data_IF_433810178298
#
_entry.id   IF_433810178298
#
_cell.length_a   1.000
_cell.length_b   1.000
_cell.length_c   1.000
_cell.angle_alpha   90.00
_cell.angle_beta   90.00
_cell.angle_gamma   90.00
#
_symmetry.space_group_name_H-M   'P 1'
#
loop_
_entity.id
_entity.type
_entity.pdbx_description
1 polymer ?
#
# COMPACT_ATOMS: atom_id res chain seq x y z
N UNK A 1 8.36 -22.98 2.21
CA UNK A 1 8.59 -21.44 2.89
C UNK A 1 7.08 -20.73 2.52
N UNK A 2 6.33 -20.78 3.87
CA UNK A 2 5.40 -20.13 3.93
C UNK A 2 4.76 -19.01 3.25
N UNK A 3 3.84 -18.87 2.32
CA UNK A 3 3.92 -17.38 1.29
C UNK A 3 2.37 -16.88 1.48
N UNK A 4 2.16 -15.74 2.17
CA UNK A 4 1.08 -15.08 2.51
C UNK A 4 0.30 -14.53 0.89
N UNK A 5 -0.78 -14.82 0.93
CA UNK A 5 -1.30 -14.90 -0.44
C UNK A 5 -2.78 -14.32 -0.09
N UNK A 6 -3.07 -12.98 -0.96
CA UNK A 6 -4.60 -11.60 -0.68
C UNK A 6 -5.89 -12.87 -1.00
N UNK A 7 -6.40 -13.21 -0.10
CA UNK A 7 -8.08 -13.77 0.05
C UNK A 7 -8.59 -13.40 -0.63
N UNK A 8 -8.72 -12.14 -0.39
CA UNK A 8 -9.98 -11.27 -0.91
C UNK A 8 -9.55 -9.69 -1.15
N UNK A 9 -10.18 -9.28 -2.05
CA UNK A 9 -9.44 -8.71 -2.78
C UNK A 9 -10.22 -6.91 -2.69
N UNK A 10 -10.13 -5.89 -3.15
CA UNK A 10 -11.02 -4.91 -3.63
C UNK A 10 -12.64 -4.63 -3.00
N UNK A 11 -12.36 -4.73 -1.33
CA UNK A 11 -13.11 -5.33 -0.81
C UNK A 11 -14.09 -3.22 -0.42
N UNK A 12 -15.38 -3.27 -0.37
CA UNK A 12 -15.76 -1.68 -0.38
C UNK A 12 -15.96 -1.71 1.28
N UNK A 13 -16.27 -0.40 1.92
CA UNK A 13 -16.50 0.11 3.17
C UNK A 13 -17.38 -0.47 3.45
N UNK A 14 -18.31 -1.08 2.88
CA UNK A 14 -19.47 -1.88 3.78
C UNK A 14 -19.03 -3.48 4.18
N UNK A 15 -18.34 -3.99 2.67
CA UNK A 15 -18.34 -5.54 2.82
C UNK A 15 -17.13 -5.18 4.40
N UNK A 16 -16.07 -4.36 4.04
CA UNK A 16 -15.22 -4.43 5.47
C UNK A 16 -15.65 -4.50 6.69
N UNK A 17 -16.62 -3.69 6.75
CA UNK A 17 -17.64 -3.44 8.72
C UNK A 17 -18.06 -4.54 8.71
N UNK A 18 -18.52 -5.37 7.94
CA UNK A 18 -19.27 -6.69 8.58
C UNK A 18 -18.10 -7.68 8.60
N UNK A 19 -17.07 -7.66 7.71
CA UNK A 19 -16.35 -8.61 8.59
C UNK A 19 -15.19 -8.33 9.19
N UNK A 20 -14.56 -7.10 9.59
CA UNK A 20 -13.74 -6.61 10.79
C UNK A 20 -14.29 -7.42 11.98
N UNK A 21 -15.43 -7.23 12.60
CA UNK A 21 -15.46 -7.73 14.29
C UNK A 21 -15.60 -9.10 13.97
N UNK A 22 -15.31 -9.85 13.04
CA UNK A 22 -15.13 -11.80 12.66
C UNK A 22 -13.61 -12.12 12.72
N UNK A 23 -12.86 -10.99 11.96
CA UNK A 23 -11.72 -11.44 11.99
C UNK A 23 -10.62 -12.27 12.85
N UNK A 24 -10.90 -11.57 14.51
CA UNK A 24 -10.34 -11.83 15.68
C UNK A 24 -10.92 -13.72 15.55
N UNK A 25 -12.26 -14.44 15.14
CA UNK A 25 -12.47 -16.06 15.17
C UNK A 25 -11.03 -16.68 14.34
N UNK A 26 -10.33 -15.95 13.29
CA UNK A 26 -9.70 -16.28 12.00
C UNK A 26 -8.65 -15.89 12.57
N UNK A 27 -7.99 -16.72 12.92
CA UNK A 27 -6.34 -17.02 13.16
C UNK A 27 -5.39 -16.81 12.08
N UNK A 28 -4.45 -15.97 11.65
CA UNK A 28 -3.96 -16.19 10.47
C UNK A 28 -4.63 -15.01 9.51
N UNK A 29 -6.06 -14.47 9.32
CA UNK A 29 -6.46 -13.70 8.42
C UNK A 29 -6.12 -12.15 9.36
N UNK A 30 -6.03 -10.88 8.69
CA UNK A 30 -5.77 -9.90 8.94
C UNK A 30 -6.04 -9.31 7.61
N UNK A 31 -6.72 -7.67 7.78
CA UNK A 31 -6.68 -6.97 7.42
C UNK A 31 -5.17 -5.95 6.39
N UNK A 32 -5.08 -5.99 5.28
CA UNK A 32 -4.09 -5.03 4.73
C UNK A 32 -4.59 -4.27 4.12
N UNK A 33 -4.87 -2.67 4.34
CA UNK A 33 -5.06 -1.52 3.70
C UNK A 33 -3.93 -1.63 2.37
N UNK A 34 -4.74 -1.32 0.96
CA UNK A 34 -3.82 -1.52 -0.04
C UNK A 34 -4.53 0.29 -0.38
N UNK A 35 -3.90 0.84 -1.02
CA UNK A 35 -4.48 2.04 -2.44
C UNK A 35 -4.67 1.13 -3.48
N UNK A 36 -5.44 1.28 -4.05
CA UNK A 36 -6.02 1.31 -5.19
C UNK A 36 -5.88 2.30 -6.28
N UNK A 37 -5.50 2.19 -7.53
CA UNK A 37 -5.64 3.90 -8.48
C UNK A 37 -7.30 3.33 -8.92
N UNK A 38 -7.31 4.50 -9.03
CA UNK A 38 -8.67 4.62 -9.84
C UNK A 38 -8.59 5.70 -10.93
N UNK A 39 -8.77 5.04 -12.42
CA UNK A 39 -8.70 6.21 -13.36
C UNK A 39 -10.30 5.92 -13.92
N UNK A 40 -11.08 8.18 -13.92
CA UNK A 40 -12.15 7.79 -14.04
C UNK A 40 -12.62 7.72 -15.36
N UNK A 41 -11.49 7.39 -16.88
CA UNK A 41 -11.76 7.75 -17.83
C UNK A 41 -11.60 6.35 -18.58
N UNK A 42 -12.84 5.63 -19.12
CA UNK A 42 -12.46 4.41 -19.62
C UNK A 42 -11.52 4.37 -21.00
N UNK A 43 -11.54 5.62 -21.28
CA UNK A 43 -10.36 5.57 -22.62
C UNK A 43 -9.07 6.30 -22.24
N UNK A 44 -9.06 6.68 -21.21
CA UNK A 44 -7.75 6.94 -20.85
C UNK A 44 -6.50 5.75 -20.23
N UNK A 45 -6.85 4.55 -20.52
CA UNK A 45 -6.25 3.61 -20.31
C UNK A 45 -4.80 3.43 -21.01
N UNK A 46 -5.23 3.55 -22.24
CA UNK A 46 -3.98 3.59 -23.44
C UNK A 46 -3.10 4.47 -23.44
N UNK A 47 -3.52 5.60 -22.64
CA UNK A 47 -2.30 6.54 -22.39
C UNK A 47 -1.64 6.82 -21.04
N UNK A 48 -2.69 6.49 -20.12
CA UNK A 48 -2.27 6.23 -18.16
C UNK A 48 -1.32 5.02 -18.45
N UNK A 49 -1.43 4.24 -19.47
CA UNK A 49 -1.41 2.39 -18.99
C UNK A 49 -2.03 2.38 -17.65
N UNK A 50 -1.78 0.71 -17.27
CA UNK A 50 -2.02 -0.02 -16.19
C UNK A 50 -0.86 -0.60 -14.95
N UNK A 51 -1.49 -1.11 -13.80
CA UNK A 51 -0.43 -1.18 -12.77
C UNK A 51 -0.52 -3.09 -12.85
N UNK A 52 0.40 -3.88 -12.89
CA UNK A 52 0.34 -4.90 -12.57
C UNK A 52 1.46 -5.31 -11.37
N UNK A 53 1.26 -6.61 -11.17
CA UNK A 53 1.92 -7.61 -10.05
C UNK A 53 3.62 -7.43 -10.48
N UNK A 54 4.57 -7.01 -9.91
CA UNK A 54 6.16 -7.14 -9.86
C UNK A 54 6.61 -8.48 -10.08
N UNK A 55 7.43 -8.91 -11.57
CA UNK A 55 8.02 -9.81 -11.41
C UNK A 55 9.15 -10.51 -10.67
N UNK A 56 9.61 -11.62 -10.39
CA UNK A 56 10.95 -11.82 -9.67
C UNK A 56 12.18 -11.14 -10.24
N UNK A 57 12.03 -10.95 -11.39
CA UNK A 57 13.49 -10.53 -11.84
C UNK A 57 13.70 -8.90 -11.64
N UNK A 58 12.56 -8.36 -11.60
CA UNK A 58 12.29 -6.95 -11.39
C UNK A 58 12.69 -6.81 -9.65
N UNK A 59 12.57 -7.59 -8.94
CA UNK A 59 12.41 -7.76 -7.71
C UNK A 59 14.23 -7.70 -6.79
N UNK A 60 14.85 -8.68 -7.96
CA UNK A 60 15.89 -9.11 -8.13
C UNK A 60 16.79 -7.31 -8.19
N UNK A 61 16.29 -6.70 -9.22
CA UNK A 61 16.79 -5.70 -9.89
C UNK A 61 16.68 -4.38 -8.94
N UNK A 62 15.46 -4.58 -8.37
CA UNK A 62 15.87 -3.44 -7.70
C UNK A 62 14.62 -3.35 -6.46
N UNK A 63 15.63 -3.48 -5.24
CA UNK A 63 15.36 -4.17 -3.64
C UNK A 63 13.91 -3.33 -2.91
N UNK A 64 13.53 -2.17 -3.85
CA UNK A 64 12.15 -1.36 -3.44
C UNK A 64 10.91 -2.52 -3.34
N UNK A 65 11.06 -3.64 -4.36
CA UNK A 65 9.71 -3.71 -4.86
C UNK A 65 9.69 -5.59 -3.52
N UNK A 66 8.79 -5.63 -3.49
CA UNK A 66 8.30 -7.11 -2.81
C UNK A 66 7.33 -7.83 -3.74
N UNK A 67 7.25 -9.15 -3.48
CA UNK A 67 6.31 -9.97 -4.24
C UNK A 67 5.00 -9.58 -3.53
N UNK A 68 3.54 -9.42 -4.55
CA UNK A 68 2.64 -8.99 -4.35
C UNK A 68 2.56 -7.25 -4.68
N UNK A 69 3.55 -6.61 -4.74
CA UNK A 69 3.44 -4.74 -5.11
C UNK A 69 3.06 -5.06 -6.68
N UNK A 70 2.60 -3.85 -6.70
CA UNK A 70 2.21 -3.46 -8.21
C UNK A 70 3.19 -2.90 -9.10
N UNK A 71 3.20 -2.82 -10.03
CA UNK A 71 4.50 -1.50 -10.82
C UNK A 71 3.55 -1.09 -12.28
N UNK A 72 3.22 -0.14 -12.44
CA UNK A 72 3.54 0.86 -13.72
C UNK A 72 3.64 -0.46 -14.98
N UNK A 73 3.18 -0.66 -15.76
CA UNK A 73 3.55 -1.76 -16.92
C UNK A 73 3.69 -0.67 -18.82
N UNK A 74 2.83 -0.15 -18.65
CA UNK A 74 2.57 0.74 -19.91
C UNK A 74 1.77 2.43 -19.20
N UNK A 75 2.66 2.74 -20.32
CA UNK A 75 1.53 4.67 -20.24
C UNK A 75 2.47 5.29 -19.60
N UNK A 76 2.09 6.42 -19.00
CA UNK A 76 2.53 7.63 -17.81
C UNK A 76 2.92 6.65 -16.71
N UNK A 77 2.03 5.89 -16.17
CA UNK A 77 2.33 4.60 -14.90
C UNK A 77 3.62 4.38 -15.04
N UNK A 78 4.09 3.56 -16.33
CA UNK A 78 5.55 3.18 -16.02
C UNK A 78 6.82 4.26 -16.32
N UNK A 79 6.04 5.50 -17.39
CA UNK A 79 7.65 6.49 -17.49
C UNK A 79 7.58 7.52 -15.89
N UNK A 80 6.77 7.40 -15.34
CA UNK A 80 6.86 8.34 -14.02
C UNK A 80 6.95 7.35 -12.77
N UNK A 81 6.81 5.97 -12.65
CA UNK A 81 6.69 5.18 -11.90
C UNK A 81 7.62 5.48 -10.37
N UNK A 82 9.47 5.98 -10.46
CA UNK A 82 9.96 6.41 -9.72
C UNK A 82 9.36 7.39 -8.98
N UNK A 83 9.32 8.67 -9.34
CA UNK A 83 8.55 9.62 -9.03
C UNK A 83 7.03 9.49 -8.46
N UNK A 84 6.26 8.32 -8.79
CA UNK A 84 4.87 8.11 -8.42
C UNK A 84 5.02 7.12 -7.62
N UNK A 85 5.91 6.16 -6.76
CA UNK A 85 6.08 5.27 -6.06
C UNK A 85 7.02 5.58 -5.02
N UNK A 86 7.10 7.49 -4.42
CA UNK A 86 7.70 7.71 -3.44
C UNK A 86 9.01 7.08 -2.68
N UNK A 87 8.72 7.53 -1.52
CA UNK A 87 9.81 6.58 -0.50
C UNK A 87 8.96 6.24 0.20
N UNK A 88 9.20 4.95 0.23
CA UNK A 88 8.80 3.30 1.65
C UNK A 88 10.19 4.14 3.22
N UNK A 89 8.64 4.60 4.20
CA UNK A 89 8.76 4.19 5.08
C UNK A 89 9.46 3.06 5.88
N UNK A 90 10.23 3.42 6.90
CA UNK A 90 11.18 2.28 7.84
C UNK A 90 10.75 2.03 9.11
N UNK A 91 9.97 0.91 9.60
CA UNK A 91 9.83 0.94 10.92
C UNK A 91 10.47 -0.25 11.80
N UNK A 92 11.76 -0.26 12.57
CA UNK A 92 12.23 -1.42 13.23
C UNK A 92 11.41 -1.89 14.46
N UNK A 93 11.32 -2.96 14.48
CA UNK A 93 10.82 -3.60 15.73
C UNK A 93 11.53 -4.76 16.05
N UNK A 94 11.87 -5.09 17.43
CA UNK A 94 12.29 -5.73 18.30
C UNK A 94 11.49 -6.81 18.29
N UNK A 95 11.62 -8.59 18.15
CA UNK A 95 11.06 -9.53 18.08
C UNK A 95 11.09 -10.36 18.84
N UNK A 96 10.59 -11.11 19.94
CA UNK A 96 10.55 -12.29 20.86
C UNK A 96 11.60 -13.28 19.80
N UNK A 97 11.75 -13.84 20.37
CA UNK A 97 12.72 -16.05 20.17
C UNK A 97 11.06 -16.13 19.34
N UNK A 98 9.84 -16.49 19.83
CA UNK A 98 9.37 -16.93 19.15
C UNK A 98 8.25 -15.67 17.94
N UNK A 99 8.93 -15.03 17.72
CA UNK A 99 8.71 -14.21 16.67
C UNK A 99 7.28 -13.16 17.13
N UNK A 100 6.74 -12.99 18.28
CA UNK A 100 6.28 -11.85 18.94
C UNK A 100 6.63 -10.44 18.95
N UNK A 101 6.22 -9.47 18.06
CA UNK A 101 6.45 -8.07 18.34
C UNK A 101 6.63 -7.60 19.74
N UNK A 102 7.59 -7.36 20.22
CA UNK A 102 7.58 -6.45 21.33
C UNK A 102 7.34 -4.60 21.55
N UNK A 103 8.24 -4.23 20.87
CA UNK A 103 8.51 -2.99 20.79
C UNK A 103 9.15 -2.16 19.55
N UNK A 104 8.63 -1.01 19.65
CA UNK A 104 9.79 0.10 18.38
C UNK A 104 11.35 -0.22 19.19
N UNK A 105 11.88 -0.24 18.28
CA UNK A 105 13.63 -0.45 17.86
C UNK A 105 13.90 0.79 18.54
N UNK A 106 14.86 1.16 19.74
CA UNK A 106 14.97 2.42 20.42
C UNK A 106 14.45 3.93 20.75
N UNK A 107 12.93 3.44 20.78
CA UNK A 107 11.78 4.68 20.95
C UNK A 107 11.21 5.08 19.69
N UNK A 108 11.73 4.48 18.65
CA UNK A 108 11.92 4.99 17.02
C UNK A 108 12.52 6.38 16.22
N UNK A 109 13.73 5.83 17.03
CA UNK A 109 14.31 6.86 16.66
C UNK A 109 15.50 6.90 14.98
N UNK A 110 15.14 5.53 14.79
CA UNK A 110 15.71 4.97 13.30
C UNK A 110 14.56 5.22 12.62
N UNK A 111 13.30 5.07 12.50
CA UNK A 111 12.14 4.84 12.26
C UNK A 111 11.75 6.35 10.88
N UNK A 112 11.94 5.95 10.00
CA UNK A 112 11.88 6.88 9.00
C UNK A 112 10.18 6.74 8.47
N UNK A 113 9.91 8.17 8.21
CA UNK A 113 7.89 8.19 7.95
C UNK A 113 8.44 7.82 5.96
N UNK A 114 7.30 7.25 5.59
CA UNK A 114 6.82 7.17 4.20
C UNK A 114 6.75 8.46 3.44
N UNK A 115 6.89 8.86 2.55
CA UNK A 115 6.99 10.50 1.32
C UNK A 115 6.24 9.68 0.40
N UNK A 116 4.52 9.90 0.19
CA UNK A 116 4.20 10.03 -0.91
C UNK A 116 4.94 10.90 -2.07
N UNK A 117 4.60 10.10 -3.53
CA UNK A 117 5.03 10.50 -4.59
C UNK A 117 4.44 11.49 -4.67
N UNK A 118 5.55 12.46 -5.55
CA UNK A 118 4.92 13.88 -6.37
C UNK A 118 4.02 13.58 -7.34
N UNK A 119 3.01 13.30 -7.15
CA UNK A 119 2.05 13.38 -8.29
C UNK A 119 0.57 13.18 -8.00
N UNK A 120 0.12 14.32 -7.43
CA UNK A 120 -1.09 14.83 -7.29
C UNK A 120 -1.83 15.02 -8.89
N UNK A 121 -2.24 13.77 -8.98
CA UNK A 121 -3.43 13.98 -9.71
C UNK A 121 -4.73 14.17 -9.93
N UNK A 122 -4.91 15.64 -9.66
CA UNK A 122 -5.93 16.72 -10.01
C UNK A 122 -6.21 16.58 -11.28
N UNK A 123 -6.76 15.30 -11.94
CA UNK A 123 -7.50 16.02 -12.94
C UNK A 123 -8.13 17.24 -12.63
N UNK A 124 -7.83 18.46 -12.83
CA UNK A 124 -8.98 19.59 -12.62
C UNK A 124 -10.35 19.67 -13.05
N UNK A 125 -11.11 19.50 -12.41
CA UNK A 125 -12.61 20.66 -12.51
C UNK A 125 -13.61 20.19 -11.94
N UNK A 126 -13.23 19.94 -10.44
CA UNK A 126 -14.37 20.80 -9.91
C UNK A 126 -14.02 21.18 -8.45
N UNK A 127 -13.82 22.66 -8.22
CA UNK A 127 -13.62 23.13 -6.89
C UNK A 127 -14.72 23.09 -6.26
N UNK A 128 -13.66 23.28 -4.77
CA UNK A 128 -15.04 23.34 -3.74
C UNK A 128 -15.25 22.19 -2.37
N UNK A 129 -14.34 21.43 -1.91
CA UNK A 129 -13.86 21.35 -0.66
C UNK A 129 -12.88 21.02 -0.23
N UNK A 130 -11.67 21.52 0.39
CA UNK A 130 -11.17 21.47 1.03
C UNK A 130 -11.46 20.28 2.41
N UNK A 131 -11.55 19.33 2.11
CA UNK A 131 -11.86 18.78 3.49
C UNK A 131 -10.35 18.47 4.36
N UNK A 132 -9.72 18.55 5.13
CA UNK A 132 -8.56 17.62 5.89
C UNK A 132 -9.12 16.32 5.71
N UNK A 133 -8.44 15.42 5.04
CA UNK A 133 -8.49 14.13 4.90
C UNK A 133 -7.65 13.78 6.12
N UNK A 134 -7.81 13.91 7.47
CA UNK A 134 -7.15 13.56 8.52
C UNK A 134 -6.25 12.17 8.60
N UNK A 135 -4.86 12.47 8.43
CA UNK A 135 -3.92 11.17 9.23
C UNK A 135 -4.90 10.59 10.12
N UNK A 136 -5.57 8.96 9.88
CA UNK A 136 -5.66 8.40 10.37
C UNK A 136 -4.71 7.22 10.95
N UNK A 137 -4.13 7.84 11.58
CA UNK A 137 -3.57 7.08 12.23
C UNK A 137 -3.54 6.05 13.56
N UNK A 138 -4.20 4.61 12.59
CA UNK A 138 -4.76 3.43 13.65
C UNK A 138 -3.85 2.37 13.64
N UNK A 139 -3.02 1.60 14.40
CA UNK A 139 -2.84 -0.17 14.27
C UNK A 139 -2.10 -0.60 13.28
N UNK A 140 -0.53 -0.43 13.64
CA UNK A 140 0.32 -1.41 13.97
C UNK A 140 -0.07 -2.48 14.90
N UNK A 141 0.17 -3.17 15.41
CA UNK A 141 -0.05 -4.25 16.45
C UNK A 141 -1.41 -5.32 16.60
N UNK A 142 -1.54 -6.29 16.44
CA UNK A 142 -0.51 -7.74 16.70
C UNK A 142 0.08 -8.19 15.62
#
# INVERSE_FOLDING_TARGET
KIRAYPFLKELTLEEMSKIAPHLDNFKGFHEEATSARNYPYKSAANILGYLSEVYREEIEEDRFYKPGNNIGRAGIERFYEKELRGVKGIKYIVTSALNNAIESYADGKYDTTARIGNLHCEFREIKDSCIPVGFWEIARVL
#
